data_IF_950612656609
#
_entry.id   IF_950612656609
#
_cell.length_a   1.000
_cell.length_b   1.000
_cell.length_c   1.000
_cell.angle_alpha   90.00
_cell.angle_beta   90.00
_cell.angle_gamma   90.00
#
_symmetry.space_group_name_H-M   'P 1'
#
loop_
_entity.id
_entity.type
_entity.pdbx_description
1 polymer ?
#
# COMPACT_ATOMS: atom_id res chain seq x y z
N UNK A 1 17.02 9.74 -6.75
CA UNK A 1 15.66 9.37 -5.89
C UNK A 1 15.85 10.85 -5.02
N UNK A 2 14.51 11.84 -5.35
CA UNK A 2 14.05 13.28 -5.12
C UNK A 2 13.31 13.08 -4.07
N UNK A 3 13.33 13.99 -2.64
CA UNK A 3 12.52 13.79 -2.26
C UNK A 3 11.61 15.19 -2.76
N UNK A 4 10.14 14.91 -3.15
CA UNK A 4 9.80 15.72 -3.81
C UNK A 4 8.95 16.98 -2.84
N UNK A 5 8.20 16.66 -2.07
CA UNK A 5 7.55 16.78 -0.93
C UNK A 5 7.91 16.27 0.78
N UNK A 6 7.66 16.88 2.18
CA UNK A 6 7.68 16.23 3.14
C UNK A 6 6.91 14.85 2.60
N UNK A 7 7.16 13.15 3.28
CA UNK A 7 6.84 12.31 3.20
C UNK A 7 6.34 11.43 1.58
N UNK A 8 6.77 12.19 0.70
CA UNK A 8 6.76 12.07 -0.73
C UNK A 8 7.76 11.71 -1.45
N UNK A 9 8.76 11.00 -2.08
CA UNK A 9 9.87 9.96 -2.45
C UNK A 9 9.67 10.14 -3.66
N UNK A 10 10.14 10.51 -4.67
CA UNK A 10 10.15 10.80 -6.26
C UNK A 10 11.32 10.17 -7.55
N UNK A 11 11.24 8.75 -7.99
CA UNK A 11 12.46 8.64 -8.92
C UNK A 11 13.00 9.06 -9.83
N UNK A 12 12.03 10.45 -10.45
CA UNK A 12 12.87 11.37 -11.41
C UNK A 12 11.48 12.26 -11.95
N UNK A 13 11.87 14.12 -11.76
CA UNK A 13 10.57 14.69 -12.45
C UNK A 13 10.34 14.82 -14.14
N UNK A 14 9.12 14.81 -14.25
CA UNK A 14 9.30 14.54 -16.20
C UNK A 14 8.66 15.29 -15.75
N UNK A 15 8.84 16.39 -17.46
CA UNK A 15 7.45 17.35 -17.92
C UNK A 15 6.51 17.12 -18.38
N UNK A 16 6.48 15.61 -18.99
CA UNK A 16 5.15 14.96 -19.57
C UNK A 16 5.36 13.73 -19.12
N UNK A 17 5.03 13.25 -18.19
CA UNK A 17 5.32 11.67 -17.58
C UNK A 17 4.09 11.41 -18.57
N UNK A 18 4.44 9.61 -19.02
CA UNK A 18 3.39 8.80 -19.53
C UNK A 18 2.56 7.84 -18.71
N UNK A 19 2.95 8.08 -17.49
CA UNK A 19 1.92 7.44 -16.20
C UNK A 19 2.63 7.80 -14.97
N UNK A 20 1.85 8.54 -13.80
CA UNK A 20 2.64 8.88 -12.40
C UNK A 20 2.26 7.14 -11.79
N UNK A 21 2.50 6.76 -11.84
CA UNK A 21 2.39 5.79 -10.00
C UNK A 21 2.94 6.13 -9.01
N UNK A 22 2.08 5.94 -8.41
CA UNK A 22 1.67 5.81 -6.18
C UNK A 22 1.73 4.28 -6.20
N UNK A 23 2.58 4.54 -4.94
CA UNK A 23 2.96 3.32 -4.35
C UNK A 23 3.09 3.53 -2.87
N UNK A 24 1.92 2.76 -2.20
CA UNK A 24 1.80 3.02 -0.71
C UNK A 24 2.05 1.75 0.06
N UNK A 25 3.25 2.21 1.52
CA UNK A 25 3.61 1.05 1.72
C UNK A 25 2.99 0.20 3.06
N UNK A 26 3.06 -1.20 3.25
CA UNK A 26 2.33 -1.88 4.19
C UNK A 26 2.97 -1.30 5.55
N UNK A 27 1.92 -2.21 6.50
CA UNK A 27 1.83 -1.52 8.09
C UNK A 27 3.45 -1.78 8.70
N UNK A 28 4.08 -0.77 9.48
CA UNK A 28 5.57 -0.64 9.88
C UNK A 28 6.49 -0.40 8.53
N UNK A 29 5.89 -0.08 7.12
CA UNK A 29 6.86 -0.24 5.81
C UNK A 29 7.22 1.75 6.33
N UNK A 30 7.84 1.76 4.96
CA UNK A 30 8.08 3.23 4.27
C UNK A 30 8.85 3.29 2.80
N UNK A 31 8.83 4.11 2.53
CA UNK A 31 9.29 4.17 0.91
C UNK A 31 10.52 3.28 0.36
N UNK A 32 11.90 3.42 1.53
CA UNK A 32 12.63 2.98 1.30
C UNK A 32 12.96 1.82 0.87
N UNK A 33 11.67 0.62 1.72
CA UNK A 33 11.66 -0.67 0.96
C UNK A 33 11.95 -0.70 -0.24
N UNK A 34 10.86 0.10 -1.17
CA UNK A 34 10.32 -0.16 -2.30
C UNK A 34 11.32 0.55 -3.71
N UNK A 35 12.58 0.93 -3.23
CA UNK A 35 13.83 2.00 -3.70
C UNK A 35 14.60 0.90 -4.72
N UNK A 36 14.48 -0.52 -4.30
CA UNK A 36 14.51 -1.36 -5.07
C UNK A 36 14.31 -1.84 -6.19
N UNK A 37 12.99 -1.41 -6.49
CA UNK A 37 11.95 -1.48 -7.55
C UNK A 37 12.32 -0.57 -8.78
N UNK A 38 12.48 0.41 -8.28
CA UNK A 38 12.62 1.60 -9.55
C UNK A 38 13.26 1.67 -10.60
N UNK A 39 14.51 1.19 -10.42
CA UNK A 39 15.59 0.78 -11.14
C UNK A 39 14.96 -0.21 -12.68
N UNK A 40 13.69 -0.71 -12.47
CA UNK A 40 12.69 -1.39 -13.62
C UNK A 40 12.01 -0.82 -14.07
N UNK A 41 11.22 0.66 -13.51
CA UNK A 41 10.27 0.91 -14.32
C UNK A 41 10.56 1.80 -15.32
N UNK A 42 9.87 1.95 -16.29
CA UNK A 42 9.98 2.81 -17.41
C UNK A 42 10.58 4.52 -16.86
N UNK A 43 11.37 4.54 -18.21
CA UNK A 43 12.26 5.90 -17.68
C UNK A 43 11.25 7.24 -18.31
N UNK A 44 10.28 6.81 -18.66
CA UNK A 44 8.94 7.66 -18.97
C UNK A 44 7.79 8.01 -18.25
N UNK A 45 7.96 6.91 -17.00
CA UNK A 45 7.15 7.23 -15.55
C UNK A 45 7.61 8.08 -14.40
N UNK A 46 6.81 8.43 -13.67
CA UNK A 46 7.07 9.30 -12.49
C UNK A 46 6.74 7.83 -11.79
N UNK A 47 7.13 7.79 -10.20
CA UNK A 47 6.90 6.90 -9.63
C UNK A 47 6.99 7.55 -8.57
N UNK A 48 6.41 7.71 -7.63
CA UNK A 48 5.85 8.10 -6.33
C UNK A 48 5.63 7.27 -5.09
N UNK A 49 6.82 7.24 -4.25
CA UNK A 49 6.41 6.79 -2.80
C UNK A 49 6.04 6.82 -1.83
N UNK A 50 4.96 7.32 -1.17
CA UNK A 50 4.32 7.85 -0.18
C UNK A 50 4.95 7.12 0.93
N UNK A 51 5.40 8.15 1.99
CA UNK A 51 5.65 7.33 3.77
C UNK A 51 4.88 8.65 4.51
N UNK A 52 3.74 7.06 5.40
CA UNK A 52 2.82 7.75 6.31
C UNK A 52 3.85 8.57 7.20
N UNK A 53 3.12 9.74 7.90
CA UNK A 53 3.58 10.27 9.25
C UNK A 53 4.46 9.27 9.94
N UNK A 54 4.52 9.88 10.83
CA UNK A 54 4.81 8.77 11.88
C UNK A 54 6.32 7.51 11.71
N UNK A 55 7.43 7.78 11.28
CA UNK A 55 8.08 7.13 10.91
C UNK A 55 9.49 6.65 11.93
N UNK A 56 9.70 6.04 11.73
CA UNK A 56 10.70 5.43 12.98
C UNK A 56 12.27 6.50 12.96
N UNK A 57 12.42 7.20 11.79
CA UNK A 57 13.15 8.07 11.63
C UNK A 57 12.66 9.40 11.55
N UNK A 58 10.88 9.61 11.79
CA UNK A 58 10.15 11.27 11.32
C UNK A 58 9.61 11.05 12.76
N UNK A 59 10.24 10.89 13.70
CA UNK A 59 9.47 10.40 15.21
C UNK A 59 8.67 11.89 15.67
N UNK A 60 8.86 12.81 15.63
CA UNK A 60 7.89 13.78 15.30
C UNK A 60 6.64 13.96 14.54
N UNK A 61 6.15 13.14 13.72
CA UNK A 61 5.09 13.21 13.01
C UNK A 61 4.01 12.59 13.87
N UNK A 62 2.90 13.42 13.84
CA UNK A 62 1.36 12.62 13.97
C UNK A 62 0.85 11.41 13.90
N UNK A 63 0.73 10.50 14.03
CA UNK A 63 0.37 8.94 13.93
C UNK A 63 -1.15 9.22 12.95
N UNK A 64 -1.40 8.44 11.92
CA UNK A 64 -2.49 8.88 11.42
C UNK A 64 -3.65 7.45 11.64
N UNK A 65 -4.98 7.57 12.42
CA UNK A 65 -5.56 6.63 13.07
C UNK A 65 -6.97 6.28 12.55
N UNK A 66 -7.52 7.09 11.66
CA UNK A 66 -8.72 7.41 11.04
C UNK A 66 -8.77 8.00 9.83
N UNK A 67 -9.88 7.60 8.80
CA UNK A 67 -10.03 8.48 7.61
C UNK A 67 -10.03 9.43 7.57
N UNK A 68 -11.00 10.65 8.51
CA UNK A 68 -10.31 11.86 8.40
C UNK A 68 -8.63 12.28 8.45
N UNK A 69 -7.77 11.71 9.30
CA UNK A 69 -6.93 12.13 9.24
C UNK A 69 -5.60 11.95 8.06
N UNK A 70 -6.15 10.96 7.56
CA UNK A 70 -5.72 10.28 5.80
C UNK A 70 -5.44 11.14 4.76
N UNK A 71 -7.19 11.46 4.81
CA UNK A 71 -7.50 12.75 4.15
C UNK A 71 -6.75 14.05 4.22
N UNK A 72 -6.05 14.65 5.54
CA UNK A 72 -6.00 15.55 5.66
C UNK A 72 -4.03 15.32 4.96
N UNK A 73 -3.61 14.31 5.47
CA UNK A 73 -2.26 14.27 4.79
C UNK A 73 -2.30 13.74 3.34
N UNK A 74 -3.28 13.47 2.95
CA UNK A 74 -3.27 13.21 1.24
C UNK A 74 -3.86 14.81 0.97
N UNK A 75 -4.74 15.62 0.97
CA UNK A 75 -4.63 17.20 1.35
C UNK A 75 -2.93 17.94 1.06
N UNK A 76 -2.53 17.58 1.90
CA UNK A 76 -1.42 18.18 2.11
C UNK A 76 -0.12 17.71 0.95
N UNK A 77 0.10 16.48 0.55
CA UNK A 77 0.95 15.98 -0.08
C UNK A 77 0.52 16.19 -1.72
N UNK A 78 -1.11 16.05 -2.42
CA UNK A 78 -1.18 16.26 -3.23
C UNK A 78 -2.19 17.36 -3.82
N UNK A 79 -1.73 18.77 -2.82
CA UNK A 79 -2.88 19.94 -3.23
C UNK A 79 -2.51 20.62 -4.89
N UNK A 80 -1.14 20.27 -5.24
CA UNK A 80 -0.82 20.80 -6.44
C UNK A 80 -0.54 19.41 -7.22
N UNK A 81 -0.88 18.39 -7.06
CA UNK A 81 -0.69 17.06 -7.77
C UNK A 81 -2.22 16.97 -9.57
N UNK A 82 -1.21 17.15 -10.24
CA UNK A 82 -2.04 16.99 -11.29
C UNK A 82 -1.32 15.74 -12.48
N UNK A 83 -2.41 15.18 -13.24
CA UNK A 83 -1.86 13.82 -13.57
C UNK A 83 -3.04 13.53 -14.62
N UNK A 84 -2.87 13.45 -15.70
CA UNK A 84 -3.95 12.41 -16.75
C UNK A 84 -3.81 10.97 -16.62
N UNK A 85 -3.07 10.25 -16.60
CA UNK A 85 -2.64 9.18 -16.18
C UNK A 85 -2.30 8.24 -14.78
N UNK A 86 -2.85 8.16 -14.02
CA UNK A 86 -2.80 7.85 -12.89
C UNK A 86 -2.60 6.39 -12.56
N UNK A 87 -1.93 5.28 -11.64
CA UNK A 87 -1.84 4.43 -11.52
C UNK A 87 -1.43 4.22 -9.57
N UNK A 88 -2.54 3.18 -9.25
CA UNK A 88 -2.23 3.09 -7.40
C UNK A 88 -1.88 1.80 -7.58
N UNK A 89 -0.74 1.46 -6.44
CA UNK A 89 -0.30 0.28 -5.89
C UNK A 89 -0.05 0.56 -4.36
N UNK A 90 -0.66 -0.68 -3.60
CA UNK A 90 -0.67 -1.13 -2.31
C UNK A 90 -0.61 -2.11 -1.88
N UNK A 91 0.55 -2.45 -0.89
CA UNK A 91 1.05 -3.64 -0.31
C UNK A 91 -0.04 -3.96 1.32
N UNK A 92 -0.60 -4.68 1.51
CA UNK A 92 -0.99 -4.93 2.43
C UNK A 92 -1.70 -3.81 3.27
N UNK A 93 -1.57 -3.13 4.19
CA UNK A 93 -2.06 -2.02 4.10
C UNK A 93 -2.44 -0.75 3.38
N UNK A 94 -1.43 -1.16 2.58
CA UNK A 94 -1.06 -0.19 1.26
C UNK A 94 -2.03 -0.02 0.33
N UNK A 95 -2.72 -1.52 0.26
CA UNK A 95 -3.68 -1.48 -0.84
C UNK A 95 -5.04 -0.65 0.01
N UNK A 96 -5.39 -0.96 1.10
CA UNK A 96 -6.82 -0.07 1.96
C UNK A 96 -6.06 1.60 1.63
N UNK A 97 -4.80 1.55 2.10
CA UNK A 97 -4.56 3.62 1.52
C UNK A 97 -5.09 3.96 0.01
N UNK A 98 -4.63 2.96 -1.21
CA UNK A 98 -4.72 3.51 -2.02
C UNK A 98 -6.31 2.79 -2.62
N UNK A 99 -7.24 2.68 -1.79
CA UNK A 99 -8.60 2.77 -1.98
C UNK A 99 -9.10 3.88 -1.32
N UNK A 100 -8.21 4.64 -0.39
CA UNK A 100 -9.09 6.01 0.28
C UNK A 100 -8.24 6.82 -0.68
N UNK A 101 -7.68 6.83 -1.10
CA UNK A 101 -6.91 7.61 -2.10
C UNK A 101 -7.50 7.64 -3.40
N UNK A 102 -8.24 6.58 -4.07
CA UNK A 102 -9.44 7.16 -5.48
C UNK A 102 -10.33 8.00 -4.57
N UNK A 103 -11.11 7.54 -3.91
CA UNK A 103 -11.56 8.76 -3.22
C UNK A 103 -11.14 10.05 -2.71
N UNK A 104 -10.40 10.19 -2.14
CA UNK A 104 -9.83 11.46 -2.22
C UNK A 104 -9.64 11.96 -3.77
N UNK A 105 -8.86 11.53 -4.86
CA UNK A 105 -8.58 11.74 -6.00
C UNK A 105 -9.95 12.38 -6.55
N UNK A 106 -11.07 11.12 -6.55
CA UNK A 106 -12.10 12.07 -7.54
C UNK A 106 -12.88 12.72 -6.43
N UNK A 107 -13.04 12.72 -5.52
CA UNK A 107 -13.86 13.76 -4.58
C UNK A 107 -13.05 15.16 -4.58
N UNK A 108 -11.72 15.19 -4.57
CA UNK A 108 -11.01 16.30 -3.83
C UNK A 108 -10.80 17.25 -4.91
N UNK A 109 -10.19 16.11 -6.39
CA UNK A 109 -9.00 17.30 -7.27
C UNK A 109 -9.95 16.15 -8.61
N UNK A 110 -11.30 16.01 -8.78
CA UNK A 110 -12.00 15.66 -10.03
C UNK A 110 -11.30 14.42 -10.78
N UNK A 111 -10.51 13.57 -10.28
CA UNK A 111 -9.35 12.90 -10.94
C UNK A 111 -9.70 11.54 -10.77
N UNK A 112 -9.72 10.22 -11.68
CA UNK A 112 -9.77 9.01 -11.49
C UNK A 112 -8.32 8.38 -11.75
N UNK A 113 -7.99 7.24 -10.79
CA UNK A 113 -6.79 6.95 -11.59
C UNK A 113 -6.85 5.80 -12.69
N UNK A 114 -6.69 5.28 -13.10
CA UNK A 114 -6.57 4.57 -14.52
C UNK A 114 -6.30 2.61 -14.57
N UNK A 115 -5.93 2.88 -12.87
CA UNK A 115 -5.62 1.45 -12.65
C UNK A 115 -5.38 1.03 -11.02
N UNK A 116 -5.65 -0.25 -10.42
CA UNK A 116 -5.11 0.01 -9.09
C UNK A 116 -4.38 -1.77 -8.87
N UNK A 117 -3.50 -1.68 -8.66
CA UNK A 117 -2.90 -3.04 -8.45
C UNK A 117 -2.96 -2.99 -6.64
N UNK A 118 -3.41 -4.44 -6.08
CA UNK A 118 -3.83 -4.83 -5.05
C UNK A 118 -2.62 -6.17 -4.02
N UNK A 119 -2.03 -5.88 -3.76
CA UNK A 119 -1.13 -7.13 -2.81
C UNK A 119 -0.95 -7.53 -1.47
N UNK A 120 -1.12 -8.55 -1.47
CA UNK A 120 -1.02 -9.17 -0.50
C UNK A 120 -2.43 -8.77 0.55
N UNK A 121 -3.64 -8.52 -0.04
CA UNK A 121 -4.52 -8.53 1.32
C UNK A 121 -6.02 -8.83 0.48
N UNK A 122 -6.99 -9.22 0.84
CA UNK A 122 -8.17 -9.56 0.83
C UNK A 122 -8.96 -8.75 0.60
N UNK A 123 -10.26 -8.11 0.07
CA UNK A 123 -11.18 -6.78 -0.06
C UNK A 123 -11.45 -6.69 1.60
N UNK A 124 -11.57 -5.14 1.49
CA UNK A 124 -12.04 -4.65 2.37
C UNK A 124 -13.43 -5.56 2.92
N UNK A 125 -13.06 -6.22 4.60
CA UNK A 125 -14.73 -6.42 4.79
C UNK A 125 -15.03 -6.32 6.27
N UNK A 126 -15.74 -5.42 6.51
CA UNK A 126 -16.02 -4.84 8.30
C UNK A 126 -16.31 -6.39 9.19
N UNK A 127 -16.96 -7.56 8.51
CA UNK A 127 -17.75 -8.21 9.09
C UNK A 127 -16.40 -9.65 9.66
N UNK A 128 -15.08 -9.11 8.95
CA UNK A 128 -14.05 -10.03 8.98
C UNK A 128 -12.86 -9.56 9.36
N UNK A 129 -12.64 -8.86 9.99
CA UNK A 129 -11.81 -7.92 10.61
C UNK A 129 -11.35 -8.55 11.73
N UNK A 130 -9.81 -8.99 11.85
CA UNK A 130 -9.46 -9.40 13.00
C UNK A 130 -8.68 -8.01 13.98
N UNK A 131 -9.84 -7.23 14.83
CA UNK A 131 -9.61 -6.63 15.77
C UNK A 131 -8.60 -7.05 17.36
N UNK A 132 -8.39 -8.41 16.95
CA UNK A 132 -7.90 -8.66 18.22
C UNK A 132 -6.48 -7.97 18.36
N UNK A 133 -5.69 -7.91 17.02
CA UNK A 133 -4.13 -7.36 17.31
C UNK A 133 -4.34 -5.63 18.11
N UNK A 134 -5.08 -5.35 17.81
CA UNK A 134 -5.09 -3.86 18.76
C UNK A 134 -4.99 -4.01 20.23
N UNK A 135 -5.11 -5.30 21.00
CA UNK A 135 -5.30 -5.72 22.37
C UNK A 135 -3.70 -5.95 22.53
N UNK A 136 -2.85 -6.52 21.33
CA UNK A 136 -1.68 -7.49 21.42
C UNK A 136 -0.39 -6.63 22.23
N UNK A 137 -0.03 -7.44 23.26
CA UNK A 137 1.80 -6.36 23.81
C UNK A 137 2.27 -6.70 22.87
N UNK A 138 3.82 -6.13 23.23
CA UNK A 138 4.72 -6.26 22.18
C UNK A 138 4.91 -7.55 21.87
N UNK A 139 5.04 -8.16 22.83
CA UNK A 139 5.76 -9.82 22.40
C UNK A 139 5.17 -10.66 21.68
N UNK A 140 3.70 -10.49 21.45
CA UNK A 140 1.89 -10.99 20.62
C UNK A 140 2.65 -10.13 19.22
N UNK A 141 2.88 -8.96 19.24
CA UNK A 141 3.00 -8.06 17.98
C UNK A 141 4.17 -8.82 17.58
N UNK A 142 4.93 -8.89 18.24
CA UNK A 142 6.25 -9.60 17.23
C UNK A 142 6.61 -11.27 16.81
N UNK A 143 5.46 -12.03 17.54
CA UNK A 143 5.38 -13.23 16.93
C UNK A 143 3.79 -13.05 15.82
N UNK A 144 3.04 -12.15 15.61
CA UNK A 144 2.68 -11.60 14.61
C UNK A 144 3.69 -11.43 13.56
N UNK A 145 4.42 -10.75 13.79
CA UNK A 145 5.44 -10.13 12.64
C UNK A 145 6.17 -10.90 12.00
N UNK A 146 6.81 -11.59 12.94
CA UNK A 146 7.89 -12.74 12.70
C UNK A 146 6.75 -13.76 11.63
N UNK A 147 5.11 -13.94 11.80
CA UNK A 147 4.65 -15.05 11.08
C UNK A 147 4.54 -14.37 9.86
N UNK A 148 4.15 -12.81 9.58
CA UNK A 148 4.63 -12.41 8.59
C UNK A 148 5.80 -12.20 7.74
N UNK A 149 6.66 -12.91 7.94
CA UNK A 149 8.14 -12.83 7.61
C UNK A 149 8.50 -11.56 6.50
N UNK A 150 8.21 -10.39 7.09
CA UNK A 150 7.90 -9.24 6.34
C UNK A 150 9.47 -8.01 7.14
N UNK A 151 9.67 -8.32 8.25
CA UNK A 151 10.51 -7.57 8.89
C UNK A 151 11.62 -8.38 9.15
N UNK A 152 13.04 -7.99 8.52
CA UNK A 152 14.20 -8.66 8.68
C UNK A 152 14.68 -9.16 9.98
N UNK A 153 15.47 -10.42 10.41
CA UNK A 153 15.74 -11.13 11.46
C UNK A 153 16.52 -9.80 12.45
N UNK A 154 17.51 -9.29 12.20
CA UNK A 154 18.23 -8.38 12.31
C UNK A 154 17.35 -7.16 13.05
N UNK A 155 16.60 -6.64 12.30
CA UNK A 155 15.22 -5.88 13.36
C UNK A 155 14.55 -6.80 14.59
N UNK A 156 14.35 -7.63 14.81
CA UNK A 156 13.52 -8.43 15.49
C UNK A 156 13.65 -8.64 16.36
N UNK A 157 15.81 -9.06 16.73
CA UNK A 157 16.72 -9.49 16.98
C UNK A 157 17.13 -8.54 18.26
N UNK A 158 16.97 -7.26 17.48
CA UNK A 158 17.77 -5.84 18.16
C UNK A 158 16.37 -5.39 18.74
N UNK A 159 16.73 -5.18 20.09
CA UNK A 159 15.21 -4.63 21.10
C UNK A 159 15.51 -3.13 20.93
N UNK A 160 16.47 -2.39 20.78
CA UNK A 160 16.01 -0.69 20.48
C UNK A 160 15.96 -0.45 19.57
N UNK A 161 16.46 -1.13 18.39
CA UNK A 161 15.34 -1.19 17.17
C UNK A 161 14.22 -1.38 16.77
N UNK A 162 13.65 -2.01 17.61
CA UNK A 162 12.27 -2.92 17.70
C UNK A 162 11.71 -1.70 18.48
N UNK A 163 11.70 -0.88 19.80
CA UNK A 163 11.55 -0.36 20.46
C UNK A 163 10.82 1.45 19.89
N UNK A 164 11.65 1.22 18.51
CA UNK A 164 11.60 2.67 17.69
C UNK A 164 10.31 2.31 16.76
N UNK A 165 10.34 0.98 16.51
CA UNK A 165 9.41 0.74 14.98
C UNK A 165 8.15 0.10 15.49
N UNK A 166 7.63 -0.91 16.89
CA UNK A 166 6.87 -1.10 17.77
C UNK A 166 5.71 -0.38 17.51
N UNK A 167 5.57 1.04 17.95
CA UNK A 167 4.58 2.40 17.82
C UNK A 167 4.55 3.02 16.79
N UNK A 168 4.73 3.06 15.46
CA UNK A 168 4.73 2.97 14.09
C UNK A 168 3.65 1.69 13.77
N UNK A 169 4.19 0.63 13.99
CA UNK A 169 3.09 -0.20 13.56
C UNK A 169 2.02 -0.51 14.32
N UNK A 170 1.99 -0.52 15.69
CA UNK A 170 0.51 -0.19 16.08
C UNK A 170 -0.40 0.78 15.87
N UNK A 171 0.63 1.74 15.59
CA UNK A 171 -0.55 2.74 14.86
C UNK A 171 -0.83 2.53 13.67
N UNK A 172 -0.53 1.98 12.44
CA UNK A 172 -0.70 1.46 10.98
C UNK A 172 -1.72 0.57 11.42
N UNK A 173 -1.56 -0.23 12.37
CA UNK A 173 -2.67 -1.59 12.61
C UNK A 173 -3.99 -0.70 13.05
N UNK A 174 -3.91 0.11 13.53
CA UNK A 174 -4.99 0.86 14.47
C UNK A 174 -5.80 2.23 13.10
N UNK A 175 -5.37 2.44 12.30
CA UNK A 175 -5.28 2.98 10.87
C UNK A 175 -6.17 1.80 10.10
N UNK A 176 -5.55 0.64 9.94
CA UNK A 176 -6.27 -0.20 8.93
C UNK A 176 -7.20 -1.32 9.58
N UNK A 177 -7.32 -1.34 10.79
CA UNK A 177 -8.58 -1.91 11.04
C UNK A 177 -9.76 -0.73 11.01
N UNK A 178 -9.58 0.69 11.11
CA UNK A 178 -10.44 1.77 11.57
C UNK A 178 -10.87 1.91 10.16
N UNK A 179 -9.80 1.53 9.15
CA UNK A 179 -10.53 1.67 7.30
C UNK A 179 -11.42 0.47 7.18
N UNK A 180 -10.86 -0.57 7.80
CA UNK A 180 -11.40 -1.95 7.26
C UNK A 180 -13.15 -2.04 7.87
N UNK A 181 -12.96 -1.40 9.06
CA UNK A 181 -14.47 -1.95 10.03
C UNK A 181 -15.38 -0.69 9.92
N UNK A 182 -15.00 0.34 9.42
CA UNK A 182 -15.69 1.46 8.89
C UNK A 182 -16.00 1.41 7.08
N UNK A 183 -15.39 0.71 6.62
CA UNK A 183 -15.69 0.68 5.10
C UNK A 183 -16.53 0.53 5.22
N UNK A 184 -18.04 1.08 3.70
CA UNK A 184 -18.96 1.17 3.93
C UNK A 184 -19.18 1.18 2.00
N UNK A 185 -18.72 0.86 1.11
CA UNK A 185 -18.41 1.31 -0.09
C UNK A 185 -19.48 0.37 -0.83
N UNK A 186 -20.88 0.87 -1.36
CA UNK A 186 -21.58 0.22 -2.02
C UNK A 186 -21.28 0.37 -3.71
N UNK A 187 -20.99 0.67 -4.33
CA UNK A 187 -20.59 1.47 -5.60
C UNK A 187 -19.06 0.62 -5.71
N UNK A 188 -19.39 0.05 -7.33
CA UNK A 188 -18.22 -0.07 -7.75
C UNK A 188 -17.53 0.65 -8.34
N UNK A 189 -15.86 0.57 -8.28
CA UNK A 189 -15.11 0.95 -9.01
C UNK A 189 -14.94 1.33 -10.58
N UNK A 190 -14.93 2.20 -11.33
CA UNK A 190 -14.71 2.24 -12.40
C UNK A 190 -12.96 2.23 -13.48
N UNK A 191 -12.20 1.22 -12.05
CA UNK A 191 -11.08 1.15 -12.26
C UNK A 191 -11.01 -0.37 -12.14
N UNK A 192 -9.81 -0.85 -13.39
CA UNK A 192 -9.45 -2.50 -13.77
C UNK A 192 -8.50 -2.68 -12.01
N UNK A 193 -8.50 -3.64 -11.77
CA UNK A 193 -8.02 -4.17 -10.42
C UNK A 193 -7.13 -5.39 -11.11
N UNK A 194 -5.70 -5.36 -10.70
CA UNK A 194 -5.16 -6.14 -10.18
C UNK A 194 -4.31 -6.71 -9.08
N UNK A 195 -5.09 -8.16 -8.66
CA UNK A 195 -4.49 -8.56 -7.72
C UNK A 195 -3.35 -9.49 -7.19
N UNK A 196 -2.69 -9.48 -6.54
CA UNK A 196 -0.87 -9.58 -6.36
C UNK A 196 -1.18 -10.26 -5.22
N UNK A 197 -0.71 -11.59 -4.76
CA UNK A 197 -0.43 -12.61 -3.75
C UNK A 197 0.19 -13.68 -3.38
N UNK A 198 1.01 -14.17 -2.67
CA UNK A 198 1.74 -15.34 -2.23
C UNK A 198 0.90 -16.40 -1.76
N UNK A 199 1.20 -17.84 -2.59
CA UNK A 199 0.35 -18.95 -2.19
C UNK A 199 0.67 -19.23 -0.95
N UNK A 200 1.49 -18.88 -0.32
CA UNK A 200 1.67 -19.05 1.11
C UNK A 200 1.61 -18.11 2.04
N UNK A 201 1.23 -16.82 1.71
CA UNK A 201 0.46 -15.86 2.52
C UNK A 201 -0.57 -16.23 3.75
N UNK A 202 -0.18 -16.17 5.19
CA UNK A 202 -0.98 -16.70 6.06
C UNK A 202 -2.38 -15.09 6.11
N UNK A 203 -1.97 -14.42 5.57
CA UNK A 203 -2.63 -13.10 5.34
C UNK A 203 -3.96 -13.33 4.59
N UNK A 204 -3.90 -14.16 3.53
CA UNK A 204 -4.56 -14.18 2.78
C UNK A 204 -5.96 -15.50 2.64
N UNK A 205 -7.23 -15.38 3.18
CA UNK A 205 -7.85 -16.31 2.72
C UNK A 205 -8.20 -16.58 1.31
N UNK A 206 -8.24 -17.81 0.93
CA UNK A 206 -8.84 -18.19 -0.81
C UNK A 206 -10.07 -18.31 -1.19
N UNK A 207 -10.73 -18.31 -0.12
CA UNK A 207 -12.39 -18.13 -0.34
C UNK A 207 -12.73 -16.74 -0.59
N UNK A 208 -12.10 -15.07 0.08
CA UNK A 208 -11.88 -14.55 -0.21
C UNK A 208 -11.70 -12.89 -0.60
N UNK A 209 -10.28 -13.61 -1.20
CA UNK A 209 -9.55 -12.75 -2.27
C UNK A 209 -10.43 -13.01 -3.77
N UNK A 210 -10.79 -13.64 -4.26
CA UNK A 210 -12.13 -13.48 -5.56
C UNK A 210 -12.81 -12.16 -5.09
N UNK A 211 -13.35 -11.95 -3.93
CA UNK A 211 -14.19 -11.04 -3.81
C UNK A 211 -13.94 -9.36 -4.32
N UNK A 212 -12.46 -9.57 -4.62
CA UNK A 212 -12.20 -8.16 -5.41
C UNK A 212 -13.03 -8.14 -6.87
N UNK A 213 -13.17 -9.04 -7.20
CA UNK A 213 -14.44 -8.55 -8.51
C UNK A 213 -15.66 -8.14 -8.22
N UNK A 214 -15.90 -8.02 -6.95
CA UNK A 214 -17.14 -7.13 -6.18
C UNK A 214 -17.11 -5.64 -6.41
N UNK A 215 -15.90 -5.58 -6.26
CA UNK A 215 -15.61 -3.72 -6.27
C UNK A 215 -14.90 -3.42 -7.38
N UNK A 216 -14.78 -3.79 -8.93
CA UNK A 216 -15.05 -3.09 -9.67
C UNK A 216 -15.88 -3.69 -10.94
N UNK A 217 -15.86 -2.78 -11.93
CA UNK A 217 -17.19 -3.03 -12.76
C UNK A 217 -16.20 -3.53 -14.18
N UNK A 218 -15.06 -3.83 -13.70
CA UNK A 218 -13.89 -4.53 -15.26
C UNK A 218 -13.67 -6.15 -13.70
N UNK A 219 -13.25 -6.92 -14.68
CA UNK A 219 -13.21 -8.38 -14.31
C UNK A 219 -11.47 -8.50 -13.94
N UNK A 220 -11.48 -8.58 -12.65
CA UNK A 220 -9.76 -8.35 -11.86
C UNK A 220 -8.75 -9.68 -12.57
N UNK A 221 -7.95 -9.31 -13.04
CA UNK A 221 -6.43 -10.17 -13.02
C UNK A 221 -5.78 -10.63 -11.59
N UNK A 222 -5.63 -12.11 -11.91
CA UNK A 222 -5.32 -12.45 -10.29
C UNK A 222 -3.44 -13.12 -10.63
N UNK A 223 -2.54 -12.68 -10.17
CA UNK A 223 -1.11 -12.58 -10.24
C UNK A 223 -0.69 -13.36 -9.16
N UNK A 224 -0.85 -14.56 -8.95
CA UNK A 224 -0.48 -15.67 -7.86
C UNK A 224 1.18 -15.79 -7.99
N UNK A 225 1.68 -15.75 -7.00
CA UNK A 225 3.16 -16.12 -6.82
C UNK A 225 3.66 -17.48 -6.02
N UNK A 226 4.56 -17.55 -6.18
CA UNK A 226 5.08 -18.86 -4.82
C UNK A 226 5.98 -18.24 -3.77
N UNK A 227 5.52 -17.66 -2.58
CA UNK A 227 5.51 -17.25 -1.24
C UNK A 227 4.54 -16.43 -0.05
N UNK A 228 5.27 -16.34 0.59
CA UNK A 228 4.76 -15.54 1.58
C UNK A 228 4.00 -13.86 1.53
N UNK A 229 3.88 -13.51 2.79
CA UNK A 229 3.16 -12.00 2.39
C UNK A 229 4.11 -11.06 1.76
N UNK A 230 5.79 -11.61 1.27
CA UNK A 230 6.62 -10.50 0.68
C UNK A 230 6.97 -11.51 -0.02
N UNK A 231 6.25 -11.95 -1.28
CA UNK A 231 6.38 -12.95 -2.46
C UNK A 231 7.63 -12.29 -3.45
N UNK A 232 7.65 -11.17 -3.56
CA UNK A 232 8.66 -10.64 -4.04
C UNK A 232 9.51 -10.21 -3.66
N UNK A 233 10.50 -10.69 -2.77
CA UNK A 233 11.85 -10.08 -2.12
C UNK A 233 12.43 -11.44 -2.77
N UNK A 234 13.16 -11.02 -3.44
CA UNK A 234 14.40 -11.52 -4.38
C UNK A 234 13.72 -12.11 -5.45
N UNK A 235 12.52 -11.65 -6.15
CA UNK A 235 12.08 -11.36 -7.04
C UNK A 235 11.36 -10.30 -7.24
N UNK A 236 12.64 -9.03 -7.59
CA UNK A 236 12.10 -8.00 -7.61
C UNK A 236 11.76 -7.34 -9.28
N UNK A 237 12.75 -7.82 -9.91
CA UNK A 237 13.00 -7.29 -11.30
C UNK A 237 11.19 -7.85 -12.13
N UNK A 238 11.36 -9.49 -11.83
CA UNK A 238 9.86 -10.15 -11.87
C UNK A 238 8.94 -9.01 -11.78
N UNK A 239 8.51 -8.92 -10.24
CA UNK A 239 7.70 -8.33 -9.99
C UNK A 239 7.06 -7.13 -10.38
N UNK A 240 8.33 -6.56 -10.18
CA UNK A 240 7.90 -4.88 -11.24
C UNK A 240 7.71 -5.02 -12.75
N UNK A 241 8.24 -6.22 -13.21
CA UNK A 241 7.54 -6.06 -14.97
C UNK A 241 5.90 -6.87 -14.63
N UNK A 242 5.71 -7.60 -13.96
CA UNK A 242 4.61 -7.57 -14.23
C UNK A 242 3.38 -6.83 -13.57
N UNK A 243 3.72 -6.21 -12.70
CA UNK A 243 3.32 -4.81 -12.22
C UNK A 243 3.09 -4.01 -13.78
N UNK A 244 4.26 -3.69 -14.32
CA UNK A 244 4.39 -2.86 -16.04
C UNK A 244 3.38 -3.24 -16.71
N UNK A 245 3.38 -4.49 -16.81
CA UNK A 245 2.53 -5.11 -18.02
C UNK A 245 1.05 -4.83 -17.53
N UNK A 246 0.60 -5.14 -16.65
CA UNK A 246 -0.60 -4.97 -15.48
C UNK A 246 -1.19 -3.49 -16.22
N UNK A 247 -0.34 -2.61 -15.63
CA UNK A 247 -0.59 -1.83 -16.27
C UNK A 247 -0.96 -1.04 -17.41
N UNK A 248 -0.04 -1.51 -18.03
CA UNK A 248 0.53 -1.07 -19.23
C UNK A 248 -1.16 -1.37 -20.66
N UNK A 249 -1.55 -2.19 -19.81
CA UNK A 249 -2.76 -3.24 -20.28
C UNK A 249 -4.21 -2.16 -20.91
N UNK A 250 -4.18 -1.41 -19.40
CA UNK A 250 -5.10 -0.67 -19.38
C UNK A 250 -4.68 1.08 -19.74
N UNK A 251 -3.67 1.20 -20.03
CA UNK A 251 -3.19 2.53 -20.28
C UNK A 251 -2.50 2.86 -21.56
#
# INVERSE_FOLDING_TARGET
>A
MIQYKKNVYLNQIIKKPKIKLIINHHAGGNATFYFKFLEYFPKDWEVYLIDLPFRAYQTNGIPLEKREDLFQFFTEIFSEFEADKIALFGHSLGAHISIELIHFLKNHLNTEPKWLGVSSKNPPNPHKTNTAILNYNDEELLLWLKKMNGTPKELLDNKEILNLFLPCIKSDMKLYIKLNTTFNDKEKFDIPISVFYGNKDPSINPDDINNWDNFTHHKCDYNIYDGDHFYFNNKESKFAHDMIEAIQKYL
#
